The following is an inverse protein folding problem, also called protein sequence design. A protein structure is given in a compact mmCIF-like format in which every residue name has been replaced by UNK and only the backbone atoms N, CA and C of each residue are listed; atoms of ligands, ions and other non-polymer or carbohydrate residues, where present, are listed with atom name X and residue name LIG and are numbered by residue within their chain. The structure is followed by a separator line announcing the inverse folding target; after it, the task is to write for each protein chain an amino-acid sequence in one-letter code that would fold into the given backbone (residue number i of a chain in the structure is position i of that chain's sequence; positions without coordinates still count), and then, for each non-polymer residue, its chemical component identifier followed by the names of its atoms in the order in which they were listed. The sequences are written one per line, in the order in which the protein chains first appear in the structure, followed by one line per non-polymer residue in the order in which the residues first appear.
data_IF_956433940213
#
_entry.id   IF_956433940213
#
_cell.length_a   1.000
_cell.length_b   1.000
_cell.length_c   1.000
_cell.angle_alpha   90.00
_cell.angle_beta   90.00
_cell.angle_gamma   90.00
#
_symmetry.space_group_name_H-M   'P 1'
#
loop_
_entity.id
_entity.type
_entity.pdbx_description
1 polymer ?
#
# COMPACT_ATOMS: atom_id res chain seq x y z
N UNK A 1 17.88 34.52 -20.14
CA UNK A 1 18.95 33.67 -18.87
C UNK A 1 18.25 32.82 -18.42
N UNK A 2 18.09 31.73 -18.18
CA UNK A 2 18.20 30.20 -17.75
C UNK A 2 18.16 30.53 -16.12
N UNK A 3 17.75 30.26 -15.40
CA UNK A 3 17.54 30.08 -14.49
C UNK A 3 18.13 28.59 -13.40
N UNK A 4 19.28 28.89 -12.82
CA UNK A 4 19.41 27.59 -12.13
C UNK A 4 18.74 27.25 -10.89
N UNK A 5 18.23 25.82 -10.67
CA UNK A 5 17.27 25.38 -10.06
C UNK A 5 17.79 24.37 -9.25
N UNK A 6 17.62 24.59 -7.90
CA UNK A 6 18.47 23.56 -7.03
C UNK A 6 17.13 22.17 -6.54
N UNK A 7 17.44 21.19 -6.93
CA UNK A 7 15.72 19.89 -6.35
C UNK A 7 17.11 19.19 -5.41
N UNK A 8 16.23 19.25 -4.40
CA UNK A 8 16.68 18.58 -3.44
C UNK A 8 16.19 16.98 -3.89
N UNK A 9 16.14 15.68 -3.86
CA UNK A 9 15.22 14.20 -3.96
C UNK A 9 16.30 13.67 -2.64
N UNK A 10 15.62 12.76 -1.76
CA UNK A 10 16.11 11.56 -1.06
C UNK A 10 17.22 11.08 -1.56
N UNK A 11 17.35 10.09 -2.90
CA UNK A 11 18.50 9.82 -3.40
C UNK A 11 18.90 10.43 -3.79
N UNK A 12 18.92 11.96 -4.64
CA UNK A 12 19.96 12.58 -5.27
C UNK A 12 21.14 13.77 -4.95
N UNK A 13 20.05 13.79 -3.44
CA UNK A 13 20.54 15.45 -2.76
C UNK A 13 20.39 16.27 -3.71
N UNK A 14 21.20 17.50 -3.21
CA UNK A 14 21.30 18.80 -4.26
C UNK A 14 21.44 18.61 -5.44
N UNK A 15 20.60 18.24 -6.82
CA UNK A 15 20.95 18.85 -7.54
C UNK A 15 20.81 19.80 -8.49
N UNK A 16 21.18 19.89 -9.17
CA UNK A 16 21.11 21.31 -10.01
C UNK A 16 20.87 21.36 -11.50
N UNK A 17 19.90 21.76 -11.69
CA UNK A 17 19.84 22.18 -13.40
C UNK A 17 19.33 23.17 -13.68
N UNK A 18 19.38 22.96 -15.35
CA UNK A 18 19.03 24.56 -16.20
C UNK A 18 18.06 24.17 -17.14
N UNK A 19 17.36 24.68 -17.82
CA UNK A 19 16.46 24.36 -18.75
C UNK A 19 16.83 25.02 -20.07
N UNK A 20 16.61 23.74 -21.22
CA UNK A 20 17.58 24.00 -22.42
C UNK A 20 16.45 23.81 -23.35
N UNK A 21 15.55 24.58 -24.53
CA UNK A 21 14.69 24.03 -24.91
C UNK A 21 13.15 23.78 -24.49
N UNK A 22 12.92 24.61 -23.51
CA UNK A 22 12.45 24.16 -22.39
C UNK A 22 12.18 22.47 -21.78
N UNK A 23 13.50 22.15 -21.91
CA UNK A 23 13.41 21.03 -21.02
C UNK A 23 14.41 20.73 -20.55
N UNK A 24 14.24 20.16 -18.86
CA UNK A 24 15.36 20.46 -17.53
C UNK A 24 16.39 19.69 -18.29
N UNK A 25 17.53 19.96 -17.78
CA UNK A 25 18.94 19.49 -17.87
C UNK A 25 19.70 19.29 -16.51
N UNK A 26 19.88 18.17 -16.17
CA UNK A 26 20.47 17.94 -14.56
C UNK A 26 21.98 18.45 -14.85
N UNK A 27 23.15 19.17 -13.81
CA UNK A 27 24.17 19.05 -14.24
C UNK A 27 24.51 17.84 -13.70
N UNK A 28 25.40 16.82 -14.66
CA UNK A 28 25.45 15.40 -14.49
C UNK A 28 26.24 14.73 -13.80
N UNK A 29 27.16 16.13 -13.02
CA UNK A 29 28.09 15.82 -12.50
C UNK A 29 27.40 15.82 -10.50
N UNK A 30 26.52 16.42 -10.79
CA UNK A 30 26.10 16.66 -9.15
C UNK A 30 25.58 15.06 -9.20
N UNK A 31 24.48 14.64 -10.21
CA UNK A 31 23.88 13.34 -10.51
C UNK A 31 24.97 12.43 -10.54
N UNK A 32 25.92 12.28 -11.09
CA UNK A 32 26.84 10.99 -10.80
C UNK A 32 27.74 11.26 -9.69
N UNK A 33 28.15 12.02 -8.56
CA UNK A 33 28.45 11.92 -7.31
C UNK A 33 27.36 11.55 -6.42
N UNK A 34 26.05 12.05 -6.84
CA UNK A 34 24.67 11.13 -5.60
C UNK A 34 24.51 10.06 -5.75
N UNK A 35 24.91 9.54 -6.93
CA UNK A 35 24.69 8.06 -7.44
C UNK A 35 26.45 6.99 -7.14
N UNK A 36 27.31 7.43 -6.29
CA UNK A 36 28.70 7.13 -6.13
C UNK A 36 29.25 6.52 -7.36
N UNK A 37 29.37 7.19 -8.27
CA UNK A 37 30.81 7.01 -9.00
C UNK A 37 31.41 7.33 -8.65
N UNK A 38 32.85 6.81 -8.34
CA UNK A 38 34.24 6.83 -8.30
C UNK A 38 34.60 8.10 -9.12
N UNK A 39 34.65 8.05 -10.07
CA UNK A 39 35.01 8.72 -11.27
C UNK A 39 33.29 9.61 -12.31
N UNK A 40 32.95 10.78 -11.12
CA UNK A 40 31.77 11.31 -12.44
C UNK A 40 32.04 11.78 -13.46
N UNK A 41 33.04 12.42 -13.91
CA UNK A 41 33.32 12.61 -15.23
C UNK A 41 33.48 11.82 -16.07
N UNK A 42 33.98 10.50 -15.70
CA UNK A 42 33.94 9.61 -16.64
C UNK A 42 32.54 8.69 -17.28
N UNK A 43 31.57 9.11 -15.89
CA UNK A 43 30.42 8.13 -15.76
C UNK A 43 29.81 8.49 -16.99
N UNK A 44 29.33 10.44 -16.93
CA UNK A 44 28.86 10.60 -17.75
C UNK A 44 29.72 10.94 -19.19
N UNK A 45 30.65 10.36 -19.75
CA UNK A 45 31.21 10.40 -21.01
C UNK A 45 30.81 8.56 -21.39
N UNK A 46 30.86 8.01 -20.29
CA UNK A 46 30.70 6.38 -20.68
C UNK A 46 29.30 5.80 -20.99
N UNK A 47 28.24 6.65 -20.05
CA UNK A 47 26.56 6.24 -19.90
C UNK A 47 25.97 7.25 -20.46
N UNK A 48 26.45 8.63 -20.73
CA UNK A 48 25.27 9.50 -21.26
C UNK A 48 25.43 9.62 -22.93
N UNK A 49 24.05 9.89 -23.24
CA UNK A 49 24.51 9.98 -24.75
C UNK A 49 23.69 11.30 -25.06
N UNK A 50 22.86 12.26 -24.35
CA UNK A 50 22.82 13.57 -24.74
C UNK A 50 23.68 14.42 -23.67
N UNK A 51 24.60 14.19 -23.07
CA UNK A 51 25.47 14.85 -22.82
C UNK A 51 25.89 16.28 -23.05
N UNK A 52 25.42 17.86 -23.05
CA UNK A 52 25.95 18.87 -23.41
C UNK A 52 26.62 19.97 -22.69
N UNK A 53 27.31 20.57 -23.40
CA UNK A 53 28.17 21.36 -22.57
C UNK A 53 27.68 22.79 -22.26
N UNK A 54 27.47 23.22 -21.04
CA UNK A 54 26.70 24.55 -21.05
C UNK A 54 27.32 25.87 -19.59
N UNK A 55 27.09 26.79 -19.66
CA UNK A 55 28.11 27.44 -19.05
C UNK A 55 27.17 28.26 -17.91
N UNK A 56 27.12 27.81 -16.77
CA UNK A 56 26.09 28.02 -15.39
C UNK A 56 27.22 29.09 -14.74
N UNK A 57 26.62 30.51 -14.25
CA UNK A 57 27.25 31.17 -13.04
C UNK A 57 27.32 30.33 -11.80
N UNK A 58 28.47 30.57 -11.51
CA UNK A 58 28.33 30.04 -9.74
C UNK A 58 29.22 31.33 -8.87
N UNK A 59 28.87 31.02 -7.40
CA UNK A 59 29.57 31.86 -6.58
C UNK A 59 31.09 32.51 -7.11
N UNK A 60 31.63 31.47 -7.61
CA UNK A 60 33.19 31.51 -8.32
C UNK A 60 33.24 32.19 -9.88
N UNK A 61 31.93 32.43 -10.51
CA UNK A 61 32.24 33.13 -11.56
C UNK A 61 31.91 32.37 -12.88
N UNK A 62 31.68 32.43 -13.99
CA UNK A 62 30.90 31.67 -15.07
C UNK A 62 31.77 30.00 -14.79
N UNK A 63 31.08 29.18 -14.62
CA UNK A 63 31.91 27.74 -14.92
C UNK A 63 31.32 27.09 -16.27
N UNK A 64 31.86 26.45 -17.51
CA UNK A 64 31.80 25.43 -18.09
C UNK A 64 31.81 23.84 -17.37
N UNK A 65 29.94 23.25 -17.51
CA UNK A 65 29.66 22.40 -16.98
C UNK A 65 28.82 20.95 -18.10
N UNK A 66 28.87 20.18 -18.26
CA UNK A 66 27.99 18.99 -18.31
C UNK A 66 26.79 19.29 -17.90
N UNK A 67 25.89 19.23 -18.93
CA UNK A 67 24.69 18.82 -18.24
C UNK A 67 23.92 17.94 -19.46
N UNK A 68 22.90 16.98 -18.59
CA UNK A 68 22.40 15.38 -19.28
C UNK A 68 20.83 16.02 -18.94
N UNK A 69 20.30 15.14 -20.42
CA UNK A 69 18.56 15.25 -20.35
C UNK A 69 18.23 14.09 -19.35
N UNK A 70 16.97 14.40 -18.88
CA UNK A 70 16.52 13.18 -18.09
C UNK A 70 16.68 11.43 -18.44
N UNK A 71 16.98 11.22 -19.83
CA UNK A 71 16.81 9.74 -20.14
C UNK A 71 18.37 9.33 -20.02
N UNK A 72 19.22 10.15 -19.93
CA UNK A 72 20.39 10.42 -19.37
C UNK A 72 20.87 10.18 -17.62
N UNK A 73 19.84 10.61 -16.72
CA UNK A 73 19.92 10.65 -15.77
C UNK A 73 19.36 8.71 -15.16
N UNK A 74 18.51 8.46 -16.09
CA UNK A 74 17.69 7.19 -15.88
C UNK A 74 19.02 6.17 -15.95
N UNK A 75 19.60 6.32 -17.35
CA UNK A 75 21.07 5.71 -17.26
C UNK A 75 21.92 5.67 -16.74
N UNK A 76 22.07 6.46 -15.99
CA UNK A 76 22.74 6.60 -14.63
C UNK A 76 22.56 5.71 -13.77
N UNK A 77 21.16 6.05 -13.10
CA UNK A 77 21.06 5.47 -11.75
C UNK A 77 20.65 3.44 -12.40
N UNK A 78 20.32 3.24 -13.39
CA UNK A 78 20.21 2.05 -13.67
C UNK A 78 21.96 1.22 -13.99
N UNK A 79 22.73 1.89 -14.55
CA UNK A 79 24.13 1.46 -14.40
C UNK A 79 24.50 1.78 -12.79
N UNK A 80 24.06 1.97 -11.69
CA UNK A 80 24.56 2.15 -10.72
C UNK A 80 23.76 0.98 -10.11
N UNK A 81 22.66 0.53 -10.51
CA UNK A 81 21.84 -0.38 -10.17
C UNK A 81 22.94 -1.96 -10.27
N UNK A 82 23.47 -1.47 -11.65
CA UNK A 82 24.17 -3.03 -12.24
C UNK A 82 25.50 -3.22 -11.18
N UNK A 83 26.15 -1.98 -11.41
CA UNK A 83 27.53 -1.59 -11.02
C UNK A 83 28.20 -1.40 -9.64
N UNK A 84 27.77 -0.66 -9.00
CA UNK A 84 27.42 0.21 -7.94
C UNK A 84 28.47 -0.53 -6.83
N UNK A 85 29.47 -0.49 -6.39
CA UNK A 85 30.20 -1.32 -5.73
C UNK A 85 29.70 -0.46 -3.64
N UNK A 86 28.89 0.27 -3.95
CA UNK A 86 28.83 1.09 -2.73
C UNK A 86 27.18 0.06 -2.39
N UNK A 87 27.29 -1.34 -1.01
CA UNK A 87 25.63 -1.54 -1.32
C UNK A 87 24.72 -0.70 -1.24
N UNK A 88 24.57 0.22 -0.27
CA UNK A 88 23.79 1.59 0.05
C UNK A 88 23.38 1.88 -1.47
N UNK A 89 24.17 2.66 -2.22
CA UNK A 89 23.71 3.41 -3.57
C UNK A 89 23.16 2.24 -4.29
N UNK A 90 23.41 1.01 -4.57
CA UNK A 90 23.11 0.14 -5.38
C UNK A 90 21.56 -0.29 -4.75
N UNK A 91 21.33 -0.54 -3.70
CA UNK A 91 20.03 -0.74 -3.13
C UNK A 91 19.14 0.34 -3.17
N UNK A 92 19.33 1.52 -3.14
CA UNK A 92 18.51 2.89 -3.82
C UNK A 92 18.53 2.87 -5.19
N UNK A 93 19.82 2.72 -5.80
CA UNK A 93 19.22 2.92 -7.86
C UNK A 93 18.41 1.31 -8.07
N UNK A 94 18.53 0.06 -7.29
CA UNK A 94 17.57 -0.93 -7.78
C UNK A 94 16.07 -0.99 -7.20
N UNK A 95 15.94 -0.40 -5.95
CA UNK A 95 14.77 0.25 -5.77
C UNK A 95 14.05 1.15 -6.98
N UNK A 96 14.84 2.27 -7.14
CA UNK A 96 14.07 3.32 -8.15
C UNK A 96 13.83 2.61 -9.59
N UNK A 97 15.07 2.04 -9.58
CA UNK A 97 14.81 1.29 -11.28
C UNK A 97 13.83 0.37 -11.26
N UNK A 98 13.15 -0.59 -10.18
CA UNK A 98 12.34 -1.29 -10.35
C UNK A 98 11.14 -0.50 -10.26
N UNK A 99 10.88 0.82 -9.31
CA UNK A 99 9.80 1.81 -9.19
C UNK A 99 9.39 2.02 -10.23
N UNK A 100 10.39 2.66 -11.33
CA UNK A 100 9.91 3.34 -12.99
C UNK A 100 9.47 1.71 -13.65
N UNK A 101 9.96 0.80 -13.60
CA UNK A 101 9.62 -0.60 -14.66
C UNK A 101 8.65 -1.34 -14.61
N UNK A 102 8.35 -1.49 -12.97
CA UNK A 102 6.91 -2.06 -12.59
C UNK A 102 5.76 -1.56 -12.18
N UNK A 103 6.12 -0.24 -11.94
CA UNK A 103 5.17 0.69 -11.19
C UNK A 103 4.67 1.74 -12.28
N UNK A 104 5.68 3.18 -12.21
CA UNK A 104 5.37 3.85 -13.16
C UNK A 104 5.05 3.65 -14.86
N UNK A 105 6.11 2.97 -15.40
CA UNK A 105 5.70 2.89 -16.98
C UNK A 105 4.60 2.42 -17.46
N UNK A 106 4.40 0.81 -16.17
CA UNK A 106 3.47 -0.30 -16.44
C UNK A 106 1.77 0.75 -16.23
N UNK A 107 1.68 1.68 -15.57
CA UNK A 107 0.70 2.19 -14.88
C UNK A 107 0.12 3.42 -15.84
N UNK A 108 1.37 4.34 -16.15
CA UNK A 108 1.38 5.19 -17.53
C UNK A 108 0.43 4.07 -18.58
N UNK A 109 1.44 3.44 -19.23
CA UNK A 109 0.57 2.72 -20.17
C UNK A 109 -0.90 2.01 -20.25
N UNK A 110 -1.37 1.74 -18.47
CA UNK A 110 -2.61 1.43 -18.66
C UNK A 110 -3.18 2.48 -18.21
N UNK A 111 -3.33 3.38 -17.70
CA UNK A 111 -4.15 4.96 -17.22
C UNK A 111 -3.83 6.11 -17.81
N UNK A 112 -2.88 6.23 -19.02
CA UNK A 112 -2.56 6.95 -20.07
C UNK A 112 -1.71 7.82 -19.14
N UNK A 113 -1.15 7.94 -17.35
CA UNK A 113 -0.85 8.88 -16.62
C UNK A 113 -0.34 8.60 -15.80
N UNK A 114 1.10 8.93 -15.11
CA UNK A 114 1.41 9.40 -13.97
C UNK A 114 1.13 10.48 -13.38
N UNK A 115 0.41 10.97 -11.91
CA UNK A 115 0.16 11.94 -11.34
C UNK A 115 0.38 11.55 -10.13
N UNK A 116 1.57 12.69 -9.54
CA UNK A 116 1.67 12.58 -8.02
C UNK A 116 1.12 13.20 -7.22
N UNK A 117 0.20 14.29 -7.41
CA UNK A 117 -0.58 14.81 -6.65
C UNK A 117 -2.30 14.84 -7.27
N UNK A 118 -3.04 15.46 -6.73
CA UNK A 118 -4.11 15.78 -7.25
C UNK A 118 -4.34 16.87 -7.67
N UNK A 119 -4.07 18.36 -7.51
CA UNK A 119 -3.51 19.38 -8.10
C UNK A 119 -3.12 19.19 -9.61
N UNK A 120 -2.40 18.73 -10.00
CA UNK A 120 -1.64 17.99 -11.03
C UNK A 120 -2.57 17.66 -12.06
N UNK A 121 -2.82 16.73 -11.55
CA UNK A 121 -3.93 15.53 -11.86
C UNK A 121 -5.08 16.65 -12.80
N UNK A 122 -6.05 17.41 -12.22
CA UNK A 122 -6.83 17.91 -12.47
C UNK A 122 -6.51 19.12 -13.19
N UNK A 123 -5.09 19.49 -13.37
CA UNK A 123 -4.78 20.85 -13.97
C UNK A 123 -4.46 19.89 -15.46
N UNK A 124 -3.88 18.65 -15.50
CA UNK A 124 -3.61 18.29 -16.60
C UNK A 124 -4.79 17.12 -17.25
N UNK A 125 -5.32 16.71 -16.67
CA UNK A 125 -6.57 16.05 -17.46
C UNK A 125 -7.53 16.69 -17.72
N UNK A 126 -7.87 17.79 -16.52
CA UNK A 126 -9.34 18.43 -16.93
C UNK A 126 -8.85 19.95 -17.05
N UNK A 127 -8.38 19.99 -17.88
CA UNK A 127 -7.32 21.58 -17.77
C UNK A 127 -8.71 22.43 -18.31
N UNK A 128 -9.99 22.37 -19.01
CA UNK A 128 -10.92 22.64 -20.17
C UNK A 128 -12.12 23.07 -18.63
N UNK A 129 -12.37 21.85 -18.02
CA UNK A 129 -13.23 21.65 -16.96
C UNK A 129 -13.70 22.74 -16.20
N UNK A 130 -15.07 23.76 -15.57
CA UNK A 130 -15.20 24.41 -14.87
C UNK A 130 -14.61 24.30 -12.96
N UNK A 131 -14.64 25.32 -12.67
CA UNK A 131 -14.26 25.51 -11.21
C UNK A 131 -15.14 24.37 -10.11
N UNK A 132 -16.48 24.34 -10.65
CA UNK A 132 -17.17 23.71 -9.93
C UNK A 132 -16.85 21.60 -9.76
N UNK A 133 -16.23 21.57 -11.49
CA UNK A 133 -16.40 20.09 -11.51
C UNK A 133 -14.64 19.70 -10.99
N UNK A 134 -13.97 20.69 -11.29
CA UNK A 134 -12.42 20.94 -10.37
C UNK A 134 -12.53 20.47 -8.83
N UNK A 135 -13.24 21.38 -8.14
CA UNK A 135 -13.57 21.36 -6.93
C UNK A 135 -14.09 19.78 -6.65
N UNK A 136 -15.50 19.62 -7.36
CA UNK A 136 -16.00 18.08 -7.02
C UNK A 136 -14.83 16.53 -7.39
N UNK A 137 -13.90 17.24 -8.19
CA UNK A 137 -13.08 15.96 -8.25
C UNK A 137 -12.14 16.08 -7.23
N UNK A 138 -11.55 17.16 -6.65
CA UNK A 138 -10.48 17.34 -5.34
C UNK A 138 -11.78 16.15 -4.11
N UNK A 139 -12.57 16.98 -4.07
CA UNK A 139 -14.02 16.29 -3.15
C UNK A 139 -13.74 14.60 -3.63
N UNK A 140 -13.55 14.34 -4.19
CA UNK A 140 -14.20 12.58 -4.34
C UNK A 140 -12.55 12.30 -4.05
N UNK A 141 -11.62 12.71 -4.77
CA UNK A 141 -9.56 11.83 -4.88
C UNK A 141 -9.62 12.54 -2.84
N UNK A 142 -9.90 13.17 -2.06
CA UNK A 142 -9.42 13.22 -1.35
C UNK A 142 -10.34 12.27 -0.10
N UNK A 143 -11.75 11.62 -0.53
CA UNK A 143 -12.46 11.18 -0.26
C UNK A 143 -11.77 9.40 -0.28
N UNK A 144 -11.53 9.41 -1.08
CA UNK A 144 -11.01 8.15 -1.79
C UNK A 144 -9.70 7.52 -1.25
N UNK A 145 -8.94 8.90 -0.93
CA UNK A 145 -7.62 8.62 -0.31
C UNK A 145 -7.94 8.24 0.84
N UNK A 146 -8.58 8.85 2.09
CA UNK A 146 -8.96 8.91 3.38
C UNK A 146 -9.56 7.34 3.96
N UNK A 147 -10.50 6.79 2.41
CA UNK A 147 -10.84 5.62 2.82
C UNK A 147 -9.57 4.63 2.62
N UNK A 148 -8.78 4.25 1.26
CA UNK A 148 -7.54 3.84 1.23
C UNK A 148 -6.67 4.09 2.47
N UNK A 149 -5.91 5.06 3.26
CA UNK A 149 -5.61 5.21 4.66
C UNK A 149 -6.32 4.58 5.81
N UNK A 150 -7.49 4.52 5.47
CA UNK A 150 -8.34 3.52 6.85
C UNK A 150 -7.98 2.22 6.45
N UNK A 151 -8.35 1.44 5.06
CA UNK A 151 -8.72 -0.13 4.82
C UNK A 151 -7.07 -0.22 5.10
N UNK A 152 -5.40 0.64 4.49
CA UNK A 152 -4.03 0.27 4.91
C UNK A 152 -4.26 0.27 6.56
N UNK A 153 -5.08 0.91 7.28
CA UNK A 153 -4.59 0.94 8.52
C UNK A 153 -5.52 -0.32 9.53
N UNK A 154 -6.39 -0.59 8.47
CA UNK A 154 -7.32 -1.88 8.74
C UNK A 154 -6.63 -3.23 8.89
N UNK A 155 -6.04 -3.29 7.26
CA UNK A 155 -5.20 -4.19 6.94
C UNK A 155 -4.47 -5.45 7.64
N UNK A 156 -3.65 -4.96 8.68
CA UNK A 156 -3.18 -5.76 9.56
C UNK A 156 -3.87 -6.31 10.80
N UNK A 157 -5.03 -5.57 10.92
CA UNK A 157 -6.06 -5.92 11.98
C UNK A 157 -6.89 -7.04 11.67
N UNK A 158 -7.02 -7.13 9.72
CA UNK A 158 -7.70 -8.01 9.20
C UNK A 158 -6.74 -9.13 8.60
N UNK A 159 -5.75 -9.01 8.63
CA UNK A 159 -5.00 -10.11 8.43
C UNK A 159 -4.10 -10.54 9.65
N UNK A 160 -4.42 -10.06 10.85
CA UNK A 160 -4.10 -10.58 12.34
C UNK A 160 -5.46 -11.90 12.47
N UNK A 161 -6.62 -11.25 12.34
CA UNK A 161 -7.78 -11.69 12.57
C UNK A 161 -8.42 -13.14 11.87
N UNK A 162 -7.59 -12.87 10.36
CA UNK A 162 -7.92 -14.14 9.59
C UNK A 162 -6.70 -15.23 9.83
N UNK A 163 -5.53 -14.51 10.58
CA UNK A 163 -4.35 -15.82 10.91
C UNK A 163 -4.65 -16.58 12.10
N UNK A 164 -5.88 -15.95 12.95
CA UNK A 164 -6.44 -16.22 14.28
C UNK A 164 -7.30 -16.90 13.85
N UNK A 165 -8.44 -16.88 12.75
CA UNK A 165 -9.44 -17.67 12.11
C UNK A 165 -8.95 -18.97 11.67
N UNK A 166 -7.18 -18.95 10.84
CA UNK A 166 -6.96 -20.42 9.91
C UNK A 166 -6.70 -21.01 11.11
N UNK A 167 -6.41 -20.74 12.23
CA UNK A 167 -5.65 -21.88 13.15
C UNK A 167 -6.66 -22.95 13.94
N UNK A 168 -7.93 -22.90 13.11
CA UNK A 168 -9.04 -24.12 13.14
C UNK A 168 -9.97 -24.31 14.87
N UNK A 169 -9.18 -22.77 15.48
CA UNK A 169 -9.69 -23.19 17.03
C UNK A 169 -11.18 -22.95 17.09
N UNK A 170 -11.93 -24.25 17.25
CA UNK A 170 -12.94 -24.34 17.39
C UNK A 170 -13.61 -24.57 18.69
N UNK A 171 -14.31 -23.70 19.20
CA UNK A 171 -14.85 -24.13 20.69
C UNK A 171 -16.26 -24.37 20.75
N UNK A 172 -16.75 -24.79 21.94
CA UNK A 172 -18.09 -25.19 22.28
C UNK A 172 -18.69 -23.90 22.58
N UNK A 173 -19.89 -23.82 22.98
CA UNK A 173 -21.04 -23.02 23.49
C UNK A 173 -20.23 -22.93 24.79
N UNK A 174 -19.99 -23.48 25.70
CA UNK A 174 -19.52 -22.95 27.28
C UNK A 174 -18.14 -22.17 27.23
N UNK A 175 -17.30 -22.64 26.27
CA UNK A 175 -15.91 -22.63 26.08
C UNK A 175 -16.20 -21.04 25.53
N UNK A 176 -17.16 -20.35 24.25
CA UNK A 176 -17.09 -19.07 23.73
C UNK A 176 -17.74 -18.30 24.84
N UNK A 177 -18.94 -18.86 25.64
CA UNK A 177 -19.27 -18.08 26.95
C UNK A 177 -18.20 -17.44 27.79
N UNK A 178 -17.93 -18.62 28.26
CA UNK A 178 -16.35 -17.85 28.92
C UNK A 178 -15.38 -17.24 28.82
N UNK A 179 -15.22 -17.01 27.27
CA UNK A 179 -14.29 -15.87 26.47
C UNK A 179 -15.22 -14.52 26.42
N UNK A 180 -16.22 -14.79 26.35
CA UNK A 180 -17.00 -13.48 25.90
C UNK A 180 -17.47 -13.16 27.83
N UNK A 181 -16.77 -13.77 28.37
CA UNK A 181 -17.35 -13.36 30.18
C UNK A 181 -18.87 -13.07 30.22
N UNK A 182 -19.52 -13.70 29.76
CA UNK A 182 -21.16 -13.97 30.00
C UNK A 182 -21.44 -15.32 30.65
N UNK A 183 -22.34 -15.70 31.36
CA UNK A 183 -23.25 -16.93 31.78
C UNK A 183 -23.91 -17.96 30.47
N UNK A 184 -23.65 -18.88 30.23
CA UNK A 184 -23.57 -20.02 29.43
C UNK A 184 -25.06 -19.46 28.50
N UNK A 185 -25.98 -20.13 30.05
CA UNK A 185 -27.49 -19.87 29.64
C UNK A 185 -27.84 -18.89 28.79
N UNK A 186 -27.15 -17.42 29.34
CA UNK A 186 -27.12 -16.51 28.86
C UNK A 186 -27.00 -15.98 27.42
N UNK A 187 -25.85 -16.37 27.21
CA UNK A 187 -25.49 -16.91 25.70
C UNK A 187 -26.32 -17.36 24.52
N UNK A 188 -26.55 -18.79 25.53
CA UNK A 188 -27.45 -20.15 24.38
C UNK A 188 -28.61 -19.23 24.32
N UNK A 189 -29.75 -18.69 25.16
CA UNK A 189 -30.83 -17.71 24.79
C UNK A 189 -30.25 -16.77 24.31
N UNK A 190 -29.51 -16.14 23.92
CA UNK A 190 -29.42 -14.88 23.38
C UNK A 190 -29.65 -15.26 21.71
N UNK A 191 -28.60 -16.29 21.54
CA UNK A 191 -28.32 -17.33 20.17
C UNK A 191 -29.59 -17.80 19.67
N UNK A 192 -30.05 -18.55 20.54
CA UNK A 192 -32.06 -18.57 20.23
C UNK A 192 -32.57 -17.75 19.75
N UNK A 193 -32.43 -16.39 20.69
CA UNK A 193 -33.66 -15.02 20.31
C UNK A 193 -33.22 -14.97 18.88
N UNK A 194 -31.97 -14.71 19.05
CA UNK A 194 -31.36 -13.77 17.51
C UNK A 194 -31.51 -15.03 16.62
N UNK A 195 -31.86 -15.73 16.44
CA UNK A 195 -31.82 -16.59 15.80
C UNK A 195 -30.85 -17.14 14.75
N UNK A 196 -29.85 -17.41 15.80
CA UNK A 196 -28.35 -18.23 15.27
C UNK A 196 -28.48 -19.95 15.22
N UNK A 197 -29.11 -20.08 16.18
CA UNK A 197 -29.02 -21.63 16.37
C UNK A 197 -30.48 -21.19 16.71
N UNK A 198 -30.90 -22.84 16.42
CA UNK A 198 -32.60 -23.18 16.71
C UNK A 198 -31.85 -24.81 17.79
N UNK A 199 -33.26 -25.43 18.29
CA UNK A 199 -33.63 -26.75 18.99
C UNK A 199 -33.76 -27.52 18.23
N UNK A 200 -32.83 -29.17 17.86
CA UNK A 200 -34.02 -29.83 17.08
C UNK A 200 -35.23 -31.09 18.12
N UNK A 201 -35.59 -31.71 17.37
CA UNK A 201 -36.42 -32.47 17.98
C UNK A 201 -35.97 -33.47 19.13
N UNK A 202 -34.38 -33.41 18.86
CA UNK A 202 -33.88 -34.35 20.44
C UNK A 202 -33.44 -33.58 21.34
N UNK A 203 -33.73 -31.76 20.84
CA UNK A 203 -33.41 -30.73 22.14
C UNK A 203 -32.01 -29.98 22.05
N UNK A 204 -31.81 -30.92 21.02
CA UNK A 204 -29.79 -30.43 20.74
C UNK A 204 -29.77 -29.10 19.86
N UNK A 205 -28.93 -27.86 20.18
CA UNK A 205 -28.62 -26.78 19.62
C UNK A 205 -27.50 -26.79 18.35
N UNK A 206 -28.75 -26.45 17.24
CA UNK A 206 -28.11 -26.42 15.61
C UNK A 206 -27.86 -25.29 15.09
N UNK A 207 -27.11 -24.69 14.75
CA UNK A 207 -26.93 -23.54 13.81
C UNK A 207 -28.00 -23.70 12.76
N UNK A 208 -28.61 -22.48 11.75
CA UNK A 208 -28.81 -22.35 11.05
C UNK A 208 -27.98 -22.37 9.89
N UNK A 209 -28.56 -22.79 9.18
CA UNK A 209 -27.42 -23.05 7.48
C UNK A 209 -27.13 -21.74 6.78
N UNK A 210 -28.24 -20.93 7.21
CA UNK A 210 -27.09 -19.74 7.15
C UNK A 210 -26.04 -18.88 7.48
N UNK A 211 -25.69 -19.71 8.74
CA UNK A 211 -24.22 -19.39 9.60
C UNK A 211 -22.99 -20.56 9.33
N UNK A 212 -23.42 -21.59 8.65
CA UNK A 212 -22.39 -22.47 8.46
C UNK A 212 -22.14 -22.53 6.93
N UNK A 213 -20.54 -22.50 7.07
CA UNK A 213 -19.70 -22.51 7.68
C UNK A 213 -18.97 -21.31 8.55
N UNK A 214 -19.69 -20.22 8.58
CA UNK A 214 -19.16 -18.82 9.17
C UNK A 214 -18.87 -18.84 9.91
N UNK A 215 -19.76 -18.89 10.65
CA UNK A 215 -19.91 -18.87 12.23
C UNK A 215 -19.48 -19.95 13.28
N UNK A 216 -20.69 -21.01 12.86
CA UNK A 216 -20.27 -22.50 13.19
C UNK A 216 -19.81 -23.54 12.30
N UNK A 217 -19.54 -24.31 13.05
CA UNK A 217 -19.05 -25.78 12.11
C UNK A 217 -19.55 -27.27 13.18
N UNK A 218 -19.81 -27.88 12.06
CA UNK A 218 -20.41 -28.96 12.63
C UNK A 218 -19.40 -30.55 12.49
N UNK A 219 -19.23 -30.68 13.83
CA UNK A 219 -18.19 -32.01 13.82
C UNK A 219 -18.54 -33.23 14.20
N UNK A 220 -18.30 -34.42 13.63
CA UNK A 220 -18.76 -35.84 13.81
C UNK A 220 -17.73 -36.10 15.00
N UNK A 221 -18.40 -36.81 16.06
CA UNK A 221 -17.49 -37.73 16.72
C UNK A 221 -18.13 -39.08 17.24
N UNK A 222 -17.34 -40.08 17.31
CA UNK A 222 -17.66 -40.87 18.13
C UNK A 222 -16.81 -41.37 19.46
N UNK A 223 -17.43 -41.72 20.59
CA UNK A 223 -16.71 -42.61 21.66
C UNK A 223 -17.64 -43.40 22.12
N UNK A 224 -17.35 -44.64 22.65
CA UNK A 224 -17.71 -45.77 23.31
C UNK A 224 -19.18 -46.26 22.10
N UNK A 225 -18.80 -46.74 20.87
CA UNK A 225 -19.53 -47.16 19.64
C UNK A 225 -20.82 -46.22 19.85
N UNK A 226 -20.50 -44.86 20.21
CA UNK A 226 -21.68 -43.96 19.80
C UNK A 226 -21.25 -42.84 18.86
N UNK A 227 -21.93 -42.19 17.54
CA UNK A 227 -21.49 -41.59 16.95
C UNK A 227 -22.51 -40.25 16.97
N UNK A 228 -22.08 -38.88 16.59
CA UNK A 228 -23.17 -37.79 17.19
C UNK A 228 -22.57 -36.56 16.42
N UNK A 229 -23.08 -35.15 16.00
CA UNK A 229 -22.25 -34.13 15.26
C UNK A 229 -22.68 -33.07 16.43
N UNK A 230 -21.51 -32.58 16.61
CA UNK A 230 -21.46 -31.37 18.09
C UNK A 230 -21.36 -30.01 17.15
N UNK A 231 -21.88 -29.14 17.26
CA UNK A 231 -21.72 -27.81 16.71
C UNK A 231 -20.82 -27.39 17.56
N UNK A 232 -20.06 -26.30 16.86
CA UNK A 232 -18.91 -25.89 17.29
C UNK A 232 -18.79 -24.39 17.04
N UNK A 233 -18.31 -23.39 17.64
CA UNK A 233 -18.14 -22.17 17.10
C UNK A 233 -16.94 -21.70 15.95
N UNK A 234 -16.81 -20.74 15.18
CA UNK A 234 -15.82 -20.41 14.57
C UNK A 234 -15.11 -19.13 15.39
N UNK A 235 -13.55 -19.04 15.02
CA UNK A 235 -13.22 -17.81 15.49
C UNK A 235 -14.15 -16.56 15.28
N UNK A 236 -14.18 -16.75 13.89
CA UNK A 236 -15.44 -15.61 13.40
C UNK A 236 -16.52 -15.39 13.67
N UNK A 237 -17.34 -16.82 14.25
CA UNK A 237 -18.28 -16.83 15.07
C UNK A 237 -18.40 -15.66 16.28
N UNK A 238 -17.38 -16.44 17.12
CA UNK A 238 -16.90 -15.33 18.64
C UNK A 238 -17.22 -14.31 18.39
N UNK A 239 -16.03 -13.77 17.34
CA UNK A 239 -15.77 -12.60 17.49
C UNK A 239 -17.25 -11.26 17.10
N UNK A 240 -17.90 -11.87 16.16
CA UNK A 240 -19.30 -11.62 15.81
C UNK A 240 -20.49 -11.39 16.83
N UNK A 241 -20.34 -12.72 17.66
CA UNK A 241 -21.33 -12.57 18.94
C UNK A 241 -20.80 -11.27 19.96
N UNK A 242 -19.44 -10.95 20.46
CA UNK A 242 -18.56 -10.43 20.86
C UNK A 242 -19.45 -9.05 20.36
N UNK A 243 -19.27 -8.85 19.23
CA UNK A 243 -19.50 -7.20 19.09
C UNK A 243 -20.83 -6.63 18.62
N UNK A 244 -22.12 -7.84 18.55
CA UNK A 244 -23.52 -7.67 18.91
C UNK A 244 -23.71 -7.54 20.25
N UNK A 245 -23.10 -8.41 21.06
CA UNK A 245 -23.15 -8.18 22.83
C UNK A 245 -23.23 -7.15 23.05
N UNK A 246 -21.72 -6.31 22.57
CA UNK A 246 -21.67 -5.24 22.91
C UNK A 246 -22.17 -4.02 22.51
N UNK A 247 -22.92 -4.38 21.87
CA UNK A 247 -23.83 -2.88 20.79
C UNK A 247 -25.06 -3.19 21.73
N UNK A 248 -25.72 -4.21 21.98
CA UNK A 248 -26.92 -4.55 23.10
C UNK A 248 -26.55 -3.73 24.39
N UNK A 249 -25.36 -3.22 25.02
CA UNK A 249 -25.49 -3.19 25.96
C UNK A 249 -24.98 -1.60 26.17
N UNK A 250 -24.86 -1.23 24.86
CA UNK A 250 -24.97 0.22 24.82
C UNK A 250 -25.97 1.29 24.53
N UNK A 251 -26.72 0.52 24.17
CA UNK A 251 -28.40 1.04 23.23
C UNK A 251 -29.30 0.73 24.47
#
# INVERSE_FOLDING_TARGET
MNQLQIFNHPMFGDVRFVEINNNPHAVGNDVAKALGYSRPHEAISSHCKGAVTYRILTNGGEQTVKVIPEGDIYRLIIKAADQSKNPEIRQKAEEFEKWIFEVVLPTIRRTGGYVANEDMFINTYLPFADEQTKLMFRGVLETVRRQNEQIAAMKPKVEYFDALVDRNLLTNFRDTAKELQVKERFFIDWLLKNKFVYRDQKKKLKPYAAYVPELFELKEWERNGRADVQTLITPKGRETFRLLLKKEQTA
#
